data_IF_297577268535
#
_entry.id   IF_297577268535
#
_cell.length_a   1.000
_cell.length_b   1.000
_cell.length_c   1.000
_cell.angle_alpha   90.00
_cell.angle_beta   90.00
_cell.angle_gamma   90.00
#
_symmetry.space_group_name_H-M   'P 1'
#
loop_
_entity.id
_entity.type
_entity.pdbx_description
1 polymer ?
#
# COMPACT_ATOMS: atom_id res chain seq x y z
N UNK A 1 17.08 9.28 -15.20
CA UNK A 1 17.09 7.38 -14.85
C UNK A 1 15.46 7.35 -14.60
N UNK A 2 15.32 6.44 -15.30
CA UNK A 2 13.74 6.04 -15.28
C UNK A 2 13.53 5.30 -14.02
N UNK A 3 12.41 5.91 -13.10
CA UNK A 3 11.76 5.14 -11.98
C UNK A 3 11.72 3.96 -12.04
N UNK A 4 12.08 2.56 -11.66
CA UNK A 4 11.86 1.17 -12.11
C UNK A 4 10.02 1.63 -11.55
N UNK A 5 9.09 1.23 -12.60
CA UNK A 5 7.66 0.61 -12.35
C UNK A 5 8.04 -0.25 -11.94
N UNK A 6 7.13 -0.19 -10.71
CA UNK A 6 6.82 -1.26 -10.21
C UNK A 6 5.53 -1.90 -10.31
N UNK A 7 5.83 -3.19 -10.61
CA UNK A 7 4.31 -4.25 -10.74
C UNK A 7 3.09 -4.30 -9.76
N UNK A 8 2.14 -3.47 -10.48
CA UNK A 8 1.09 -3.51 -9.24
C UNK A 8 0.57 -4.60 -8.71
N UNK A 9 1.20 -5.86 -9.00
CA UNK A 9 0.89 -7.41 -8.40
C UNK A 9 1.25 -6.95 -6.98
N UNK A 10 2.38 -6.18 -6.65
CA UNK A 10 2.95 -5.90 -5.20
C UNK A 10 1.71 -5.02 -4.27
N UNK A 11 0.48 -4.41 -5.14
CA UNK A 11 -0.61 -3.64 -4.48
C UNK A 11 -1.31 -4.65 -4.60
N UNK A 12 -1.61 -6.15 -4.92
CA UNK A 12 -2.72 -6.86 -5.16
C UNK A 12 -3.78 -6.98 -3.70
N UNK A 13 -5.13 -6.79 -3.60
CA UNK A 13 -5.06 -6.56 -2.74
C UNK A 13 -5.22 -5.68 -1.50
N UNK A 14 -4.34 -4.61 -1.51
CA UNK A 14 -4.17 -3.72 -0.61
C UNK A 14 -5.17 -2.43 -0.37
N UNK A 15 -5.64 -2.03 -1.28
CA UNK A 15 -6.87 -1.23 -1.30
C UNK A 15 -7.95 -1.87 -0.61
N UNK A 16 -8.31 -3.11 -0.87
CA UNK A 16 -9.84 -3.49 -0.52
C UNK A 16 -9.32 -4.22 1.02
N UNK A 17 -8.44 -4.63 1.45
CA UNK A 17 -7.87 -5.30 2.83
C UNK A 17 -8.18 -3.96 3.71
N UNK A 18 -7.45 -2.37 3.42
CA UNK A 18 -7.57 -0.88 3.70
C UNK A 18 -8.96 -0.81 3.99
N UNK A 19 -9.76 -1.06 2.72
CA UNK A 19 -11.12 -0.17 2.71
C UNK A 19 -12.03 -1.08 3.90
N UNK A 20 -12.27 -2.37 3.59
CA UNK A 20 -12.53 -3.33 4.52
C UNK A 20 -12.08 -2.93 6.26
N UNK A 21 -11.00 -2.88 6.45
CA UNK A 21 -10.40 -2.25 8.24
C UNK A 21 -10.90 -0.79 8.11
N UNK A 22 -10.99 -0.09 7.47
CA UNK A 22 -11.94 1.34 7.52
C UNK A 22 -12.87 1.30 7.63
N UNK A 23 -13.91 0.79 7.03
CA UNK A 23 -15.18 0.39 7.03
C UNK A 23 -15.77 -0.06 8.71
N UNK A 24 -15.01 -1.15 8.97
CA UNK A 24 -15.22 -2.11 10.46
C UNK A 24 -14.59 -1.35 11.28
N UNK A 25 -13.50 -0.42 11.34
CA UNK A 25 -12.47 -0.11 12.48
C UNK A 25 -11.68 -1.08 13.03
N UNK A 26 -11.71 -2.70 12.32
CA UNK A 26 -10.50 -3.98 12.70
C UNK A 26 -9.19 -3.59 12.51
N UNK A 27 -8.60 -3.97 13.43
CA UNK A 27 -7.29 -4.27 13.12
C UNK A 27 -6.76 -5.12 11.81
N UNK A 28 -5.91 -4.87 10.85
CA UNK A 28 -5.33 -5.96 10.47
C UNK A 28 -4.93 -7.55 10.84
N UNK A 29 -5.12 -8.65 10.52
CA UNK A 29 -4.87 -9.78 10.86
C UNK A 29 -3.60 -9.96 10.98
N UNK A 30 -2.95 -10.79 11.30
CA UNK A 30 -1.44 -11.05 10.92
C UNK A 30 -1.60 -11.79 10.20
N UNK A 31 -2.14 -12.53 9.29
CA UNK A 31 -2.22 -13.57 7.85
C UNK A 31 -2.04 -12.14 6.74
N UNK A 32 -3.03 -11.26 7.33
CA UNK A 32 -3.04 -10.02 6.03
C UNK A 32 -1.86 -9.28 6.43
N UNK A 33 -1.03 -8.97 7.37
CA UNK A 33 0.43 -8.50 7.72
C UNK A 33 1.53 -8.92 6.97
N UNK A 34 1.52 -10.47 7.55
CA UNK A 34 2.24 -11.61 6.81
C UNK A 34 2.10 -11.99 5.23
N UNK A 35 0.97 -11.72 4.42
CA UNK A 35 1.03 -11.72 3.41
C UNK A 35 1.68 -10.25 2.56
N UNK A 36 1.70 -8.99 3.39
CA UNK A 36 2.23 -7.71 2.61
C UNK A 36 3.71 -8.13 3.29
N UNK A 37 4.22 -8.49 4.39
CA UNK A 37 5.53 -8.82 4.23
C UNK A 37 6.19 -9.75 3.32
N UNK A 38 5.23 -10.97 2.80
CA UNK A 38 5.79 -11.56 1.72
C UNK A 38 6.23 -10.50 0.21
N UNK A 39 5.24 -10.13 0.04
CA UNK A 39 4.68 -8.83 -0.99
C UNK A 39 6.18 -8.03 -1.08
N UNK A 40 6.46 -7.25 0.02
CA UNK A 40 7.69 -6.69 0.45
C UNK A 40 9.37 -7.60 0.24
N UNK A 41 8.96 -8.72 0.69
CA UNK A 41 10.27 -9.45 0.53
C UNK A 41 10.48 -9.93 -1.15
N UNK A 42 9.66 -10.25 -1.76
CA UNK A 42 9.72 -10.58 -2.70
C UNK A 42 10.30 -9.54 -4.09
N UNK A 43 9.64 -8.40 -3.68
CA UNK A 43 9.86 -6.78 -4.38
C UNK A 43 11.08 -6.18 -4.21
N UNK A 44 11.95 -6.71 -2.56
CA UNK A 44 13.41 -6.34 -2.27
C UNK A 44 14.07 -7.73 -2.98
N UNK A 45 13.89 -8.74 -3.00
CA UNK A 45 14.55 -9.95 -3.85
C UNK A 45 14.64 -9.76 -5.58
N UNK A 46 13.39 -8.79 -6.07
CA UNK A 46 13.78 -8.44 -7.37
C UNK A 46 14.19 -7.14 -7.34
N UNK A 47 14.83 -6.52 -6.61
CA UNK A 47 15.82 -5.67 -6.64
C UNK A 47 15.00 -4.18 -6.56
N UNK A 48 13.50 -4.32 -6.47
CA UNK A 48 12.84 -2.79 -6.09
C UNK A 48 13.36 -2.12 -5.17
N UNK A 49 13.83 -0.82 -5.46
CA UNK A 49 13.99 0.29 -4.06
C UNK A 49 12.68 0.35 -3.48
N UNK A 50 12.86 0.28 -2.15
CA UNK A 50 12.15 0.98 -0.86
C UNK A 50 11.42 2.35 -1.33
N UNK A 51 11.78 3.20 -1.50
CA UNK A 51 11.28 4.29 -1.81
C UNK A 51 10.08 4.41 -3.00
N UNK A 52 10.74 3.52 -4.00
CA UNK A 52 9.53 3.49 -4.96
C UNK A 52 8.71 2.53 -4.62
N UNK A 53 8.27 1.63 -3.52
CA UNK A 53 7.47 1.20 -2.94
C UNK A 53 6.65 1.91 -2.07
N UNK A 54 7.21 2.72 -1.38
CA UNK A 54 6.35 3.35 -0.44
C UNK A 54 5.45 4.42 -1.79
N UNK A 55 6.09 5.22 -1.84
CA UNK A 55 5.47 5.96 -3.32
C UNK A 55 3.92 5.55 -4.01
N UNK A 56 4.72 3.91 -4.48
CA UNK A 56 3.38 2.95 -4.96
C UNK A 56 2.26 3.07 -3.91
N UNK A 57 2.66 2.68 -2.65
CA UNK A 57 1.64 2.93 -1.84
C UNK A 57 0.82 3.75 -0.98
N UNK A 58 1.47 4.93 -1.43
CA UNK A 58 1.06 6.08 -1.22
C UNK A 58 -0.01 6.40 -2.40
N UNK A 59 0.51 6.08 -3.54
CA UNK A 59 0.04 7.06 -4.54
C UNK A 59 -1.75 6.18 -4.69
N UNK A 60 -1.35 4.60 -4.59
CA UNK A 60 -2.92 4.13 -4.09
C UNK A 60 -3.46 4.04 -3.02
N UNK A 61 -3.27 4.33 -2.23
CA UNK A 61 -4.08 4.98 -0.82
C UNK A 61 -4.91 6.39 -1.30
N UNK A 62 -3.92 7.44 -1.81
CA UNK A 62 -4.93 8.41 -2.38
C UNK A 62 -5.43 8.19 -3.44
N UNK A 63 -5.49 7.61 -4.16
CA UNK A 63 -6.76 6.81 -5.42
C UNK A 63 -8.07 6.18 -4.67
N UNK A 64 -7.34 5.32 -3.76
CA UNK A 64 -8.58 5.02 -3.15
C UNK A 64 -9.35 6.07 -2.23
N UNK A 65 -8.90 7.01 -1.71
CA UNK A 65 -9.45 8.06 -0.72
C UNK A 65 -9.12 9.18 -1.26
N UNK A 66 -9.62 9.85 -2.23
CA UNK A 66 -9.43 10.94 -2.53
C UNK A 66 -9.93 12.20 -1.91
N UNK A 67 -10.66 12.02 -0.71
CA UNK A 67 -11.03 13.01 -0.11
C UNK A 67 -10.12 12.94 1.17
N UNK A 68 -9.77 14.30 1.85
CA UNK A 68 -8.34 14.60 3.17
C UNK A 68 -9.00 13.43 4.18
N UNK A 69 -8.50 12.42 4.92
CA UNK A 69 -9.07 12.15 6.44
C UNK A 69 -9.66 13.23 7.00
N UNK A 70 -10.37 12.21 8.11
CA UNK A 70 -11.31 13.85 8.91
C UNK A 70 -9.63 14.05 9.96
N UNK A 71 -9.41 15.30 10.33
CA UNK A 71 -8.30 15.85 10.37
C UNK A 71 -6.97 15.96 9.97
N UNK A 72 -7.25 15.69 8.41
CA UNK A 72 -5.86 16.48 7.47
C UNK A 72 -5.72 17.87 7.10
N UNK A 73 -4.81 18.55 7.72
CA UNK A 73 -5.27 20.06 7.23
C UNK A 73 -4.77 20.07 5.85
N UNK A 74 -5.48 20.71 4.84
CA UNK A 74 -4.95 20.85 3.02
C UNK A 74 -3.06 21.76 3.27
N UNK A 75 -2.02 21.17 3.08
CA UNK A 75 -0.91 22.01 2.94
C UNK A 75 -1.26 22.90 1.82
#
# INVERSE_FOLDING_TARGET
>A
MAEPVIPESFLEGYAQILGEAAVSGRRLTREELDARRALGREAAEAGHQLRALVRMHLAETRAAWPAPAPGATPA
#
